data_IF_725912646279
#
_entry.id   IF_725912646279
#
_cell.length_a   1.000
_cell.length_b   1.000
_cell.length_c   1.000
_cell.angle_alpha   90.00
_cell.angle_beta   90.00
_cell.angle_gamma   90.00
#
_symmetry.space_group_name_H-M   'P 1'
#
loop_
_entity.id
_entity.type
_entity.pdbx_description
1 polymer ?
#
# COMPACT_ATOMS: atom_id res chain seq x y z
N UNK A 1 60.35 7.54 -0.68
CA UNK A 1 60.91 8.27 -0.03
C UNK A 1 60.08 9.85 0.75
N UNK A 2 59.02 9.49 2.03
CA UNK A 2 59.11 10.51 2.96
C UNK A 2 58.73 11.72 2.56
N UNK A 3 57.54 12.67 2.98
CA UNK A 3 57.27 12.74 4.26
C UNK A 3 55.14 13.38 4.45
N UNK A 4 54.50 11.96 5.16
CA UNK A 4 54.12 12.10 6.72
C UNK A 4 53.99 13.56 7.01
N UNK A 5 52.70 13.46 7.72
CA UNK A 5 51.77 13.52 8.12
C UNK A 5 51.75 15.58 8.09
N UNK A 6 50.17 15.74 8.25
CA UNK A 6 49.21 16.58 9.08
C UNK A 6 47.48 15.45 9.51
N UNK A 7 47.69 14.87 10.38
CA UNK A 7 46.71 14.03 11.29
C UNK A 7 46.05 15.44 12.86
N UNK A 8 45.25 15.28 13.30
CA UNK A 8 44.61 15.80 14.72
C UNK A 8 44.12 17.24 14.43
N UNK A 9 43.14 17.54 15.27
CA UNK A 9 42.51 17.36 16.29
C UNK A 9 41.34 18.00 16.45
N UNK A 10 39.52 17.65 16.79
CA UNK A 10 38.77 17.74 18.01
C UNK A 10 37.79 17.01 17.83
N UNK A 11 38.07 16.27 18.91
CA UNK A 11 36.24 15.64 19.20
C UNK A 11 36.08 15.92 20.86
N UNK A 12 34.86 15.50 20.70
CA UNK A 12 34.43 16.10 22.62
C UNK A 12 34.13 17.53 22.86
N UNK A 13 32.75 17.71 23.64
CA UNK A 13 31.49 17.31 23.97
C UNK A 13 31.11 17.60 24.92
N UNK A 14 29.63 18.15 25.24
CA UNK A 14 29.23 18.19 26.89
C UNK A 14 27.37 18.07 26.25
N UNK A 15 26.79 17.17 26.92
CA UNK A 15 25.45 16.99 27.19
C UNK A 15 25.40 18.27 28.00
N UNK A 16 23.57 18.85 28.42
CA UNK A 16 23.01 19.29 29.62
C UNK A 16 22.46 18.78 29.29
N UNK A 17 21.69 17.93 30.71
CA UNK A 17 19.94 17.91 31.21
C UNK A 17 19.50 18.80 31.88
N UNK A 18 17.84 19.27 32.04
CA UNK A 18 17.44 19.44 32.45
C UNK A 18 16.00 19.30 32.67
N UNK A 19 15.16 18.67 33.80
CA UNK A 19 14.22 17.68 34.21
C UNK A 19 13.19 18.51 34.64
N UNK A 20 11.78 17.73 35.09
CA UNK A 20 10.54 18.03 35.24
C UNK A 20 9.36 19.27 35.14
N UNK A 21 8.61 18.47 34.72
CA UNK A 21 6.98 19.35 34.92
C UNK A 21 6.43 18.04 35.36
N UNK A 22 5.23 18.25 36.29
CA UNK A 22 4.76 17.02 37.38
C UNK A 22 3.27 16.69 36.13
N UNK A 23 2.83 15.35 36.75
CA UNK A 23 1.30 14.88 36.42
C UNK A 23 0.52 15.55 36.23
N UNK A 24 -0.31 15.13 35.56
CA UNK A 24 -1.76 14.91 36.26
C UNK A 24 -2.77 14.18 35.21
N UNK A 25 -2.90 13.07 36.46
CA UNK A 25 -3.70 11.43 36.01
C UNK A 25 -5.09 11.91 34.98
N UNK A 26 -5.23 11.30 33.81
CA UNK A 26 -6.39 11.33 33.13
C UNK A 26 -6.40 9.77 32.73
N UNK A 27 -7.38 8.95 33.11
CA UNK A 27 -7.57 7.52 32.48
C UNK A 27 -6.88 6.96 31.08
N UNK A 28 -6.72 6.10 30.63
CA UNK A 28 -6.04 5.69 29.29
C UNK A 28 -6.88 5.17 28.68
N UNK A 29 -7.83 5.30 28.01
CA UNK A 29 -8.67 4.83 26.59
C UNK A 29 -7.47 4.62 25.76
N UNK A 30 -7.09 3.45 25.14
CA UNK A 30 -6.27 2.84 24.69
C UNK A 30 -6.67 3.54 23.08
N UNK A 31 -5.76 4.57 22.50
CA UNK A 31 -5.71 5.39 21.02
C UNK A 31 -5.01 3.64 19.85
N UNK A 32 -5.42 3.14 19.14
CA UNK A 32 -5.30 2.33 18.04
C UNK A 32 -4.19 3.39 17.25
N UNK A 33 -2.64 2.71 17.54
CA UNK A 33 -1.71 3.48 16.42
C UNK A 33 -2.33 3.12 15.19
N UNK A 34 -2.93 4.18 14.53
CA UNK A 34 -3.70 4.32 13.05
C UNK A 34 -2.25 4.87 12.91
N UNK A 35 -1.40 4.46 11.31
CA UNK A 35 -0.48 5.36 10.34
C UNK A 35 -0.63 6.52 11.00
N UNK A 36 0.40 6.69 12.25
CA UNK A 36 0.18 8.54 12.25
C UNK A 36 1.00 9.58 11.11
N UNK A 37 1.56 8.71 10.19
CA UNK A 37 1.87 10.09 9.03
C UNK A 37 0.88 10.60 8.29
N UNK A 38 0.17 9.60 7.54
CA UNK A 38 -1.06 10.42 6.95
C UNK A 38 -1.82 11.17 7.72
N UNK A 39 -2.30 10.78 8.47
CA UNK A 39 -3.62 11.83 9.62
C UNK A 39 -2.63 13.05 10.57
N UNK A 40 -1.27 12.74 10.88
CA UNK A 40 -0.74 13.82 11.27
C UNK A 40 -0.14 14.75 10.16
N UNK A 41 -0.23 14.72 9.14
CA UNK A 41 0.26 15.39 7.89
C UNK A 41 -1.76 16.61 8.12
N UNK A 42 -2.71 15.80 8.23
CA UNK A 42 -3.71 17.05 8.24
C UNK A 42 -3.69 17.74 9.38
N UNK A 43 -3.34 17.15 10.31
CA UNK A 43 -3.71 17.55 11.73
C UNK A 43 -2.35 19.00 12.17
N UNK A 44 -1.62 18.67 11.46
CA UNK A 44 -0.60 20.12 12.06
C UNK A 44 -0.01 20.67 10.96
N UNK A 45 -0.50 22.17 10.94
CA UNK A 45 0.59 22.60 10.23
C UNK A 45 1.71 22.74 10.07
N UNK A 46 2.31 21.75 9.94
CA UNK A 46 3.98 21.71 10.25
C UNK A 46 3.94 21.50 8.31
N UNK A 47 5.42 22.62 8.00
CA UNK A 47 6.08 22.04 6.82
C UNK A 47 6.02 20.96 6.16
N UNK A 48 5.19 20.28 5.19
CA UNK A 48 5.65 19.18 4.28
C UNK A 48 6.56 19.44 3.32
N UNK A 49 7.14 18.68 3.53
CA UNK A 49 8.25 18.54 2.25
C UNK A 49 7.74 18.47 1.14
N UNK A 50 8.40 19.27 0.47
CA UNK A 50 7.89 19.57 -1.19
C UNK A 50 8.14 18.94 -2.17
N UNK A 51 8.51 17.71 -2.20
CA UNK A 51 9.15 16.30 -2.79
C UNK A 51 8.61 15.40 -2.67
N UNK A 52 7.99 14.62 -3.91
CA UNK A 52 6.85 13.75 -3.76
C UNK A 52 7.89 12.35 -3.48
N UNK A 53 7.55 11.59 -2.27
CA UNK A 53 8.17 10.59 -1.39
C UNK A 53 8.49 9.69 -2.08
N UNK A 54 9.69 9.57 -2.96
CA UNK A 54 9.43 8.39 -3.80
C UNK A 54 9.71 6.59 -2.91
N UNK A 55 9.99 7.01 -1.56
CA UNK A 55 9.99 6.25 -0.50
C UNK A 55 8.77 5.50 -0.36
N UNK A 56 7.75 5.85 -0.55
CA UNK A 56 6.32 5.15 -0.71
C UNK A 56 5.96 4.16 -1.30
N UNK A 57 6.38 4.75 -2.92
CA UNK A 57 6.18 3.13 -4.03
C UNK A 57 7.46 2.06 -3.54
N UNK A 58 8.44 2.65 -3.38
CA UNK A 58 9.33 1.61 -3.60
C UNK A 58 9.21 0.86 -2.26
N UNK A 59 8.63 1.39 -1.37
CA UNK A 59 8.02 0.33 0.18
C UNK A 59 7.03 -0.51 -0.17
N UNK A 60 6.39 0.02 -1.09
CA UNK A 60 4.89 -0.93 -1.35
C UNK A 60 5.32 -2.31 -2.03
N UNK A 61 6.34 -1.71 -3.25
CA UNK A 61 7.15 -2.87 -3.85
C UNK A 61 7.56 -3.63 -3.50
N UNK A 62 8.42 -3.43 -1.93
CA UNK A 62 9.28 -4.12 -1.20
C UNK A 62 7.97 -5.20 -0.45
N UNK A 63 6.81 -4.50 0.21
CA UNK A 63 5.74 -5.18 0.69
C UNK A 63 4.54 -6.07 -0.58
N UNK A 64 4.79 -5.82 -1.70
CA UNK A 64 4.12 -6.50 -2.85
C UNK A 64 4.92 -8.03 -3.01
N UNK A 65 6.24 -8.03 -3.40
CA UNK A 65 7.66 -8.52 -3.61
C UNK A 65 7.13 -9.54 -2.19
N UNK A 66 7.89 -8.96 -1.10
CA UNK A 66 7.63 -10.31 -0.13
C UNK A 66 5.81 -11.26 0.07
N UNK A 67 4.88 -10.31 -0.62
CA UNK A 67 3.79 -10.99 -0.59
C UNK A 67 3.69 -12.35 -1.37
N UNK A 68 4.08 -11.82 -2.90
CA UNK A 68 4.12 -12.56 -3.53
C UNK A 68 5.12 -13.80 -3.43
N UNK A 69 6.22 -13.71 -2.89
CA UNK A 69 6.78 -14.81 -2.67
C UNK A 69 6.73 -15.44 -1.23
N UNK A 70 5.72 -15.11 -0.50
CA UNK A 70 5.22 -15.83 0.50
C UNK A 70 3.98 -16.46 -0.39
N UNK A 71 3.62 -16.41 -1.18
CA UNK A 71 2.17 -17.31 -1.92
C UNK A 71 3.30 -18.40 -2.57
N UNK A 72 4.00 -18.03 -3.40
CA UNK A 72 4.68 -18.99 -3.57
C UNK A 72 5.59 -20.12 -3.01
N UNK A 73 6.17 -19.42 -2.11
CA UNK A 73 6.20 -20.39 -0.58
C UNK A 73 5.35 -21.33 -0.29
N UNK A 74 3.95 -20.71 -0.33
CA UNK A 74 2.79 -21.38 0.41
C UNK A 74 2.12 -22.46 -0.53
N UNK A 75 2.35 -22.23 -1.88
CA UNK A 75 1.88 -23.03 -3.24
C UNK A 75 2.73 -23.87 -3.49
N UNK A 76 4.18 -24.22 -2.98
CA UNK A 76 5.08 -25.40 -2.55
C UNK A 76 4.92 -25.96 -1.07
N UNK A 77 4.37 -25.33 -0.50
CA UNK A 77 3.88 -26.32 0.81
C UNK A 77 4.84 -25.63 2.08
N UNK A 78 5.45 -24.83 1.60
CA UNK A 78 6.88 -24.14 2.83
C UNK A 78 6.02 -23.29 3.49
N UNK A 79 4.96 -23.64 4.71
CA UNK A 79 4.24 -23.01 5.24
C UNK A 79 5.19 -22.37 6.68
N UNK A 80 6.29 -23.29 7.03
CA UNK A 80 7.22 -22.67 7.90
C UNK A 80 8.27 -21.51 7.58
N UNK A 81 8.11 -21.60 6.08
CA UNK A 81 9.23 -20.43 5.72
C UNK A 81 8.36 -19.32 5.71
N UNK A 82 7.18 -18.75 5.23
CA UNK A 82 6.15 -18.34 5.42
C UNK A 82 6.04 -17.70 6.49
N UNK A 83 5.65 -18.37 7.49
CA UNK A 83 5.57 -18.00 9.01
C UNK A 83 6.39 -17.46 9.75
N UNK A 84 8.48 -17.73 9.22
CA UNK A 84 9.66 -17.41 9.71
C UNK A 84 9.27 -16.03 8.97
N UNK A 85 9.02 -15.96 8.00
CA UNK A 85 9.12 -14.31 7.71
C UNK A 85 7.64 -13.43 7.54
N UNK A 86 7.09 -13.95 7.86
CA UNK A 86 5.59 -13.26 8.59
C UNK A 86 5.95 -12.67 10.05
N UNK A 87 7.13 -13.47 11.03
CA UNK A 87 7.38 -13.12 12.71
C UNK A 87 8.63 -11.90 11.97
N UNK A 88 9.35 -12.27 10.84
CA UNK A 88 10.48 -11.46 10.75
C UNK A 88 9.65 -9.80 10.26
N UNK A 89 8.66 -10.07 9.53
CA UNK A 89 8.48 -8.54 8.73
C UNK A 89 7.31 -8.17 9.99
N UNK A 90 6.72 -8.67 10.81
CA UNK A 90 6.12 -8.09 11.65
C UNK A 90 4.90 -6.79 11.09
N UNK A 91 4.35 -7.60 10.17
CA UNK A 91 3.09 -6.99 8.88
C UNK A 91 2.21 -6.10 10.28
N UNK A 92 2.04 -4.23 9.48
CA UNK A 92 1.21 -3.99 10.46
C UNK A 92 -0.59 -3.66 10.17
N UNK A 93 -1.31 -4.38 9.89
CA UNK A 93 -2.53 -4.86 9.34
C UNK A 93 -3.64 -3.74 10.33
N UNK A 94 -4.04 -2.93 9.53
CA UNK A 94 -5.24 -2.25 9.85
C UNK A 94 -6.20 -3.10 9.62
N UNK A 95 -7.16 -3.80 10.27
CA UNK A 95 -8.19 -4.33 10.00
C UNK A 95 -9.58 -3.70 10.25
N UNK A 96 -10.20 -3.32 8.82
CA UNK A 96 -11.47 -2.81 9.23
C UNK A 96 -12.62 -3.62 8.92
N UNK A 97 -12.28 -4.76 8.78
CA UNK A 97 -13.53 -6.02 8.62
C UNK A 97 -13.27 -7.19 9.50
N UNK A 98 -12.33 -7.13 10.65
CA UNK A 98 -12.23 -8.59 11.06
C UNK A 98 -12.22 -8.35 12.77
N UNK A 99 -12.46 -6.99 13.32
CA UNK A 99 -12.14 -6.92 14.31
C UNK A 99 -13.43 -7.82 15.47
N UNK A 100 -14.65 -8.00 14.67
CA UNK A 100 -15.91 -8.35 15.41
C UNK A 100 -16.38 -9.38 15.47
N UNK A 101 -15.67 -10.51 15.25
CA UNK A 101 -16.35 -11.84 15.48
C UNK A 101 -15.45 -13.17 15.39
N UNK A 102 -14.24 -13.15 16.00
CA UNK A 102 -13.49 -13.92 16.79
C UNK A 102 -14.38 -14.87 17.61
N UNK A 103 -15.67 -14.54 18.02
CA UNK A 103 -16.32 -14.99 19.36
C UNK A 103 -17.48 -15.80 19.01
N UNK A 104 -18.02 -15.74 17.56
CA UNK A 104 -19.52 -15.95 17.62
C UNK A 104 -19.79 -16.75 16.08
N UNK A 105 -18.44 -17.33 15.06
CA UNK A 105 -19.04 -17.61 13.89
C UNK A 105 -19.42 -18.96 13.99
N UNK A 106 -20.97 -19.63 14.05
CA UNK A 106 -21.28 -20.54 13.89
C UNK A 106 -21.01 -21.15 12.96
N UNK A 107 -20.36 -22.35 13.20
CA UNK A 107 -20.06 -23.92 12.28
C UNK A 107 -21.15 -24.32 11.38
N UNK A 108 -21.17 -23.55 9.98
CA UNK A 108 -22.20 -23.99 9.34
C UNK A 108 -23.03 -23.54 7.97
N UNK A 109 -22.26 -22.28 8.04
CA UNK A 109 -22.97 -21.54 6.42
C UNK A 109 -22.05 -20.79 6.02
N UNK A 110 -21.54 -21.11 4.64
CA UNK A 110 -20.78 -20.51 3.66
C UNK A 110 -19.76 -19.38 3.64
N UNK A 111 -18.33 -19.66 3.65
CA UNK A 111 -17.72 -19.61 2.21
C UNK A 111 -16.45 -20.39 2.24
N UNK A 112 -16.06 -21.51 0.58
CA UNK A 112 -15.75 -22.22 0.82
C UNK A 112 -13.91 -21.74 0.81
N UNK A 113 -14.12 -20.41 0.17
CA UNK A 113 -13.04 -19.38 -0.02
C UNK A 113 -12.18 -18.97 1.42
N UNK A 114 -12.60 -19.05 2.22
CA UNK A 114 -12.53 -18.44 3.52
C UNK A 114 -11.90 -19.54 4.56
N UNK A 115 -12.18 -20.82 4.21
CA UNK A 115 -11.27 -21.57 5.23
C UNK A 115 -9.89 -21.96 4.46
N UNK A 116 -9.43 -21.72 3.39
CA UNK A 116 -7.92 -21.98 3.27
C UNK A 116 -7.65 -20.82 2.82
N UNK A 117 -7.53 -19.85 3.36
CA UNK A 117 -7.02 -17.87 3.68
C UNK A 117 -6.69 -18.78 5.25
N UNK A 118 -7.29 -18.98 6.36
CA UNK A 118 -6.83 -19.47 7.37
C UNK A 118 -5.93 -20.56 7.30
N UNK A 119 -5.99 -21.47 6.46
CA UNK A 119 -4.74 -22.25 6.60
C UNK A 119 -3.53 -22.16 5.79
N UNK A 120 -2.83 -21.17 5.48
CA UNK A 120 -1.79 -19.98 4.88
C UNK A 120 -1.09 -19.53 6.58
N UNK A 121 -1.94 -18.99 7.28
CA UNK A 121 -1.60 -18.57 8.60
C UNK A 121 -1.01 -17.16 8.32
N UNK A 122 -0.06 -16.79 7.31
CA UNK A 122 0.22 -15.10 7.46
C UNK A 122 -0.70 -14.29 7.08
N UNK A 123 -0.77 -13.46 8.25
CA UNK A 123 -1.47 -12.15 8.38
C UNK A 123 -1.21 -11.07 6.72
N UNK A 124 0.44 -10.96 6.78
CA UNK A 124 0.90 -10.25 5.47
C UNK A 124 0.24 -11.32 4.04
N UNK A 125 0.07 -12.29 3.81
CA UNK A 125 0.23 -12.66 2.75
C UNK A 125 -1.97 -12.68 2.35
N UNK A 126 -2.65 -12.41 3.38
CA UNK A 126 -4.27 -12.31 3.41
C UNK A 126 -4.49 -10.93 3.10
N UNK A 127 -3.51 -9.89 3.31
CA UNK A 127 -3.91 -8.63 3.55
C UNK A 127 -3.89 -7.88 1.96
N UNK A 128 -4.89 -7.38 1.88
CA UNK A 128 -4.94 -6.54 0.45
C UNK A 128 -5.07 -5.21 0.72
N UNK A 129 -4.65 -4.40 1.16
CA UNK A 129 -4.61 -2.90 1.17
C UNK A 129 -2.93 -2.44 1.58
N UNK A 130 -2.87 -1.40 1.83
CA UNK A 130 -1.39 -0.22 1.30
C UNK A 130 -0.72 -0.10 2.64
N UNK A 131 0.22 0.01 2.97
CA UNK A 131 1.18 0.18 4.24
C UNK A 131 1.60 -0.45 5.30
N UNK A 132 1.37 -2.08 4.21
CA UNK A 132 1.22 -3.15 5.50
C UNK A 132 2.72 -3.57 6.35
N UNK A 133 3.90 -2.93 5.32
CA UNK A 133 5.14 -3.45 5.29
C UNK A 133 4.96 -2.00 6.95
N UNK A 134 6.20 -2.52 8.25
CA UNK A 134 6.71 -2.00 8.99
C UNK A 134 6.97 -0.87 9.14
N UNK A 135 7.08 0.18 8.76
CA UNK A 135 8.06 1.22 8.38
C UNK A 135 8.41 1.66 9.63
N UNK A 136 8.35 1.41 10.97
CA UNK A 136 9.24 1.47 12.14
C UNK A 136 10.08 1.05 12.63
N UNK A 137 9.86 -0.82 11.96
CA UNK A 137 11.34 -1.38 11.84
C UNK A 137 11.76 -1.39 10.26
N UNK A 138 11.19 -0.98 9.36
CA UNK A 138 12.03 -0.84 8.06
C UNK A 138 11.94 0.26 7.22
N UNK A 139 12.41 1.56 7.98
CA UNK A 139 11.93 3.29 7.81
C UNK A 139 12.46 3.47 6.49
N UNK A 140 13.70 2.39 5.48
CA UNK A 140 14.05 2.47 4.22
C UNK A 140 13.49 1.24 3.32
N UNK A 141 13.12 1.49 2.20
CA UNK A 141 12.80 0.48 1.28
C UNK A 141 14.07 -0.66 1.21
N UNK A 142 15.23 -0.60 0.95
CA UNK A 142 15.94 -1.57 1.21
C UNK A 142 16.71 -1.99 2.74
N UNK A 143 16.15 -1.10 3.35
CA UNK A 143 15.93 -1.88 5.40
C UNK A 143 15.78 -2.99 5.74
N UNK A 144 14.57 -3.36 4.88
CA UNK A 144 14.43 -4.85 5.27
C UNK A 144 15.10 -5.68 4.59
N UNK A 145 15.95 -5.73 3.19
CA UNK A 145 16.81 -6.53 3.01
C UNK A 145 18.20 -6.69 4.09
N UNK A 146 18.38 -5.43 3.85
CA UNK A 146 19.76 -5.72 4.98
C UNK A 146 19.41 -5.99 6.45
N UNK A 147 18.31 -5.70 6.90
CA UNK A 147 18.06 -6.80 8.24
C UNK A 147 17.75 -8.08 8.22
N UNK A 148 17.23 -8.38 6.62
CA UNK A 148 17.04 -9.44 6.35
C UNK A 148 18.81 -10.73 6.20
N UNK A 149 19.42 -10.07 5.69
CA UNK A 149 20.95 -10.41 5.64
C UNK A 149 21.18 -10.09 6.92
N UNK A 150 21.04 -9.18 7.83
CA UNK A 150 21.49 -9.90 9.35
C UNK A 150 20.79 -10.71 9.98
N UNK A 151 19.63 -11.91 9.89
CA UNK A 151 19.39 -12.40 10.42
C UNK A 151 20.54 -13.74 10.28
N UNK A 152 20.51 -14.76 11.04
CA UNK A 152 21.80 -16.13 11.32
C UNK A 152 20.97 -16.30 10.45
N UNK A 153 21.67 -17.98 10.13
CA UNK A 153 20.63 -18.98 9.46
C UNK A 153 19.80 -19.91 10.61
N UNK A 154 19.07 -20.36 10.40
CA UNK A 154 17.66 -20.80 11.44
C UNK A 154 17.98 -22.16 11.12
N UNK A 155 17.87 -23.06 11.73
CA UNK A 155 17.18 -24.74 11.87
C UNK A 155 15.65 -24.66 12.69
N UNK A 156 14.63 -24.96 11.37
CA UNK A 156 13.62 -24.85 12.40
C UNK A 156 13.19 -26.34 12.64
N UNK A 157 12.90 -26.69 13.24
CA UNK A 157 13.12 -28.71 13.80
C UNK A 157 11.26 -28.43 14.06
N UNK A 158 10.48 -29.07 13.24
CA UNK A 158 9.08 -29.50 13.24
C UNK A 158 8.88 -30.72 13.75
N UNK A 159 7.98 -30.55 14.54
CA UNK A 159 6.76 -32.28 14.91
C UNK A 159 5.48 -32.74 14.15
N UNK A 160 6.02 -33.54 13.28
CA UNK A 160 4.18 -33.79 13.02
C UNK A 160 3.87 -35.19 13.69
N UNK A 161 2.87 -35.08 13.99
CA UNK A 161 2.08 -36.26 14.41
C UNK A 161 1.94 -37.74 13.19
N UNK A 162 3.05 -38.55 13.15
CA UNK A 162 2.59 -39.48 12.45
C UNK A 162 1.74 -40.39 12.04
N UNK A 163 0.55 -40.37 13.11
CA UNK A 163 -0.53 -41.38 13.35
C UNK A 163 -1.58 -40.62 14.34
N UNK A 164 -2.33 -40.79 13.87
CA UNK A 164 -4.00 -40.07 14.36
C UNK A 164 -4.37 -40.45 15.98
N UNK A 165 -4.09 -41.73 16.20
CA UNK A 165 -4.10 -42.40 17.33
C UNK A 165 -2.63 -42.91 18.22
N UNK A 166 -1.47 -42.77 17.43
CA UNK A 166 -0.11 -43.14 18.07
C UNK A 166 0.47 -41.99 18.10
N UNK A 167 0.69 -41.70 19.57
CA UNK A 167 1.97 -40.41 19.92
C UNK A 167 2.87 -40.66 18.89
N UNK A 168 3.53 -40.97 17.87
CA UNK A 168 4.92 -41.07 17.26
C UNK A 168 4.52 -39.30 16.18
N UNK A 169 5.78 -38.59 16.08
CA UNK A 169 5.98 -37.73 15.61
C UNK A 169 7.07 -38.07 14.81
N UNK A 170 6.84 -37.54 13.31
CA UNK A 170 7.99 -37.07 12.59
C UNK A 170 8.91 -35.69 12.94
N UNK A 171 10.30 -35.83 12.92
CA UNK A 171 10.94 -34.54 12.96
C UNK A 171 11.83 -34.24 11.35
N UNK A 172 11.41 -33.06 11.49
CA UNK A 172 12.36 -32.64 10.23
C UNK A 172 12.73 -31.37 10.27
N UNK A 173 13.73 -31.16 10.27
CA UNK A 173 14.78 -29.98 10.05
C UNK A 173 14.28 -29.18 8.92
N UNK A 174 13.82 -27.64 9.09
CA UNK A 174 14.25 -27.25 7.90
C UNK A 174 15.03 -25.86 7.74
N UNK A 175 16.27 -26.00 6.95
CA UNK A 175 17.16 -24.66 7.23
C UNK A 175 16.87 -23.26 6.15
N UNK A 176 16.48 -22.77 7.14
CA UNK A 176 16.48 -20.97 6.61
C UNK A 176 17.36 -20.47 6.73
N UNK A 177 17.84 -20.15 5.21
CA UNK A 177 19.35 -19.11 4.92
C UNK A 177 18.82 -17.53 4.28
N UNK A 178 18.85 -16.88 5.09
CA UNK A 178 18.40 -15.12 5.27
C UNK A 178 18.82 -14.49 3.95
N UNK A 179 20.39 -15.32 3.30
CA UNK A 179 20.89 -14.76 2.00
C UNK A 179 20.15 -15.52 0.78
N UNK A 180 19.90 -16.61 1.04
CA UNK A 180 19.35 -17.31 -0.15
C UNK A 180 17.89 -16.87 -0.02
N UNK A 181 17.05 -16.37 0.81
CA UNK A 181 15.82 -15.35 0.74
C UNK A 181 15.93 -14.44 0.24
N UNK A 182 16.65 -13.46 0.70
CA UNK A 182 16.80 -12.30 0.45
C UNK A 182 16.92 -12.35 -1.63
N UNK A 183 18.20 -13.47 -1.72
CA UNK A 183 18.17 -13.41 -3.31
C UNK A 183 16.82 -13.66 -4.05
N UNK A 184 15.80 -14.53 -3.43
CA UNK A 184 14.82 -15.20 -4.08
C UNK A 184 13.33 -14.06 -4.40
N UNK A 185 13.62 -13.26 -3.18
CA UNK A 185 12.68 -11.70 -3.10
C UNK A 185 13.03 -10.99 -4.11
N UNK A 186 14.47 -10.54 -4.07
CA UNK A 186 14.83 -9.46 -5.26
C UNK A 186 14.59 -10.01 -6.08
N UNK A 187 14.89 -10.68 -6.80
CA UNK A 187 13.97 -11.55 -8.02
C UNK A 187 12.50 -11.53 -8.32
N UNK A 188 11.78 -12.16 -7.36
CA UNK A 188 10.53 -11.20 -7.34
C UNK A 188 10.07 -10.01 -7.12
N UNK A 189 10.65 -9.57 -6.78
CA UNK A 189 10.59 -7.45 -6.64
C UNK A 189 10.98 -6.85 -8.52
N UNK A 190 11.60 -7.90 -9.00
CA UNK A 190 12.16 -7.07 -10.49
C UNK A 190 11.24 -7.55 -11.56
N UNK A 191 10.39 -8.63 -10.86
CA UNK A 191 9.76 -9.40 -11.62
C UNK A 191 8.27 -7.93 -11.61
N UNK A 192 7.98 -7.96 -10.44
CA UNK A 192 6.61 -7.48 -10.16
C UNK A 192 7.23 -6.02 -10.29
N UNK A 193 8.59 -4.65 -10.68
CA UNK A 193 8.69 -3.96 -10.93
C UNK A 193 8.43 -3.89 -12.50
N UNK A 194 9.07 -4.83 -13.16
CA UNK A 194 8.43 -4.96 -14.60
C UNK A 194 7.26 -5.36 -14.88
N UNK A 195 6.45 -5.80 -14.20
CA UNK A 195 4.82 -5.93 -14.92
C UNK A 195 4.36 -4.42 -14.58
N UNK A 196 4.55 -3.74 -12.99
CA UNK A 196 4.17 -2.45 -12.73
C UNK A 196 4.32 -1.30 -14.02
N UNK A 197 5.67 -1.50 -14.56
CA UNK A 197 6.10 -0.61 -15.59
C UNK A 197 4.82 -0.38 -16.65
N UNK A 198 4.24 -2.01 -16.77
CA UNK A 198 3.31 -1.98 -18.13
C UNK A 198 1.75 -1.07 -17.27
N UNK A 199 2.04 -1.53 -16.24
CA UNK A 199 0.81 -0.70 -15.45
C UNK A 199 0.31 0.64 -15.20
N UNK A 200 1.50 0.89 -15.08
CA UNK A 200 1.93 2.68 -14.54
C UNK A 200 1.55 3.68 -16.17
N UNK A 201 1.95 2.65 -17.20
CA UNK A 201 1.78 2.96 -18.93
C UNK A 201 0.26 3.21 -18.71
N UNK A 202 -0.28 1.84 -18.59
CA UNK A 202 -1.56 2.11 -19.09
C UNK A 202 -2.50 3.18 -17.57
N UNK A 203 -2.22 2.86 -16.48
CA UNK A 203 -3.03 3.77 -15.63
C UNK A 203 -2.55 5.83 -16.00
N UNK A 204 -1.33 5.72 -16.60
CA UNK A 204 -1.16 7.29 -17.22
C UNK A 204 -2.18 7.50 -18.11
N UNK A 205 -2.69 6.80 -19.24
CA UNK A 205 -4.20 6.75 -20.47
C UNK A 205 -5.78 6.45 -19.56
N UNK A 206 -5.36 6.12 -18.65
CA UNK A 206 -6.46 5.76 -18.28
C UNK A 206 -7.84 6.97 -17.46
N UNK A 207 -7.20 8.04 -17.23
CA UNK A 207 -7.83 9.31 -16.93
C UNK A 207 -8.49 9.76 -17.63
N UNK A 208 -7.95 10.13 -19.10
CA UNK A 208 -8.95 10.43 -20.26
C UNK A 208 -9.83 9.51 -20.82
N UNK A 209 -10.04 7.97 -20.19
CA UNK A 209 -10.87 6.98 -20.76
C UNK A 209 -11.95 7.41 -19.90
N UNK A 210 -11.72 7.14 -18.67
CA UNK A 210 -12.84 7.94 -17.53
C UNK A 210 -13.60 9.16 -17.40
N UNK A 211 -12.94 10.85 -17.94
CA UNK A 211 -13.84 11.44 -18.88
C UNK A 211 -14.47 10.97 -19.83
N UNK A 212 -13.78 10.07 -20.88
CA UNK A 212 -14.65 9.93 -22.05
C UNK A 212 -15.96 9.33 -21.73
N UNK A 213 -15.81 8.20 -20.84
CA UNK A 213 -16.91 7.30 -20.99
C UNK A 213 -18.16 8.72 -19.70
N UNK A 214 -17.93 9.04 -18.62
CA UNK A 214 -18.68 9.88 -18.19
C UNK A 214 -19.32 11.05 -18.92
N UNK A 215 -18.95 11.69 -20.00
CA UNK A 215 -19.24 12.26 -20.95
C UNK A 215 -20.31 11.47 -21.88
N UNK A 216 -19.84 10.69 -22.10
CA UNK A 216 -20.73 9.58 -23.20
C UNK A 216 -22.01 9.22 -22.53
N UNK A 217 -21.64 8.88 -21.01
CA UNK A 217 -22.80 8.44 -20.25
C UNK A 217 -24.07 9.36 -19.99
N UNK A 218 -23.11 11.11 -19.39
CA UNK A 218 -24.35 12.06 -19.62
C UNK A 218 -24.70 12.66 -20.61
N UNK A 219 -24.75 12.64 -22.18
CA UNK A 219 -25.20 12.38 -23.13
C UNK A 219 -26.04 11.78 -24.01
N UNK A 220 -25.98 10.32 -23.05
CA UNK A 220 -27.09 9.74 -23.08
C UNK A 220 -28.24 9.52 -22.19
N UNK A 221 -27.78 9.85 -21.05
CA UNK A 221 -28.74 10.00 -20.60
C UNK A 221 -29.87 11.37 -20.66
N UNK A 222 -29.29 12.24 -21.63
CA UNK A 222 -30.07 13.50 -21.88
C UNK A 222 -31.10 13.11 -22.89
N UNK A 223 -30.39 12.36 -23.88
CA UNK A 223 -30.89 11.55 -24.94
C UNK A 223 -32.30 10.97 -24.90
N UNK A 224 -32.69 9.51 -23.71
CA UNK A 224 -33.29 8.68 -23.64
C UNK A 224 -34.59 9.57 -22.43
N UNK A 225 -33.88 10.66 -21.78
CA UNK A 225 -35.18 11.26 -21.47
C UNK A 225 -36.46 11.50 -22.19
N UNK A 226 -35.73 12.06 -23.43
CA UNK A 226 -37.10 12.38 -24.29
C UNK A 226 -37.99 11.18 -25.20
N UNK A 227 -37.64 9.92 -25.44
CA UNK A 227 -38.16 8.60 -25.50
C UNK A 227 -38.95 8.10 -24.51
N UNK A 228 -40.13 8.39 -24.05
CA UNK A 228 -41.39 7.91 -23.32
C UNK A 228 -42.04 6.90 -23.23
N UNK A 229 -41.16 5.51 -23.66
CA UNK A 229 -41.28 4.41 -24.26
C UNK A 229 -41.24 3.51 -23.20
N UNK A 230 -42.61 3.20 -22.26
CA UNK A 230 -42.59 2.57 -21.23
C UNK A 230 -42.24 0.65 -21.51
N UNK A 231 -41.10 0.05 -21.76
CA UNK A 231 -40.77 -1.14 -21.73
C UNK A 231 -39.13 -1.40 -21.69
N UNK A 232 -39.02 -1.80 -20.03
CA UNK A 232 -37.75 -2.08 -19.66
C UNK A 232 -37.64 -3.08 -20.01
N UNK A 233 -36.19 -3.25 -20.90
CA UNK A 233 -35.63 -4.84 -20.80
C UNK A 233 -34.67 -4.45 -19.85
N UNK A 234 -34.45 -5.45 -18.61
CA UNK A 234 -33.83 -5.31 -17.85
C UNK A 234 -32.34 -5.86 -18.28
N UNK A 235 -30.96 -4.83 -18.52
CA UNK A 235 -30.17 -5.23 -18.03
C UNK A 235 -29.67 -6.17 -17.37
N UNK A 236 -28.92 -7.46 -18.14
CA UNK A 236 -28.63 -8.81 -16.98
C UNK A 236 -27.15 -8.28 -16.46
N UNK A 237 -26.01 -7.68 -16.84
CA UNK A 237 -25.15 -7.42 -16.71
C UNK A 237 -24.55 -6.30 -15.11
N UNK A 238 -25.81 -6.39 -14.44
CA UNK A 238 -25.35 -5.41 -13.32
C UNK A 238 -24.72 -4.35 -13.32
N UNK A 239 -24.28 -3.94 -14.26
CA UNK A 239 -23.84 -2.55 -15.08
C UNK A 239 -25.09 -1.55 -14.64
N UNK A 240 -25.32 -0.79 -13.32
CA UNK A 240 -25.89 0.30 -12.97
C UNK A 240 -25.45 1.39 -14.58
N UNK A 241 -26.94 1.84 -15.09
CA UNK A 241 -27.01 2.32 -16.45
C UNK A 241 -26.53 4.03 -16.31
N UNK A 242 -26.29 4.33 -14.72
CA UNK A 242 -25.67 5.93 -14.12
C UNK A 242 -24.01 5.25 -13.69
N UNK A 243 -23.40 3.93 -14.02
CA UNK A 243 -22.12 3.83 -13.51
C UNK A 243 -21.18 4.53 -14.18
N UNK A 244 -20.01 5.10 -13.78
CA UNK A 244 -18.76 5.28 -14.57
C UNK A 244 -18.24 4.25 -15.49
N UNK A 245 -17.61 3.77 -16.64
CA UNK A 245 -17.15 2.40 -17.06
C UNK A 245 -15.65 2.62 -16.13
N UNK A 246 -15.59 1.64 -15.45
CA UNK A 246 -14.06 1.31 -14.44
C UNK A 246 -13.06 0.75 -14.82
N UNK A 247 -11.84 1.66 -15.44
CA UNK A 247 -11.39 0.91 -16.92
C UNK A 247 -10.27 0.11 -16.06
N UNK A 248 -9.81 0.51 -14.61
CA UNK A 248 -9.09 -0.41 -14.09
C UNK A 248 -9.73 -2.35 -13.96
N UNK A 249 -11.15 -2.31 -14.08
CA UNK A 249 -11.68 -3.46 -14.06
C UNK A 249 -11.49 -4.44 -15.37
N UNK A 250 -11.43 -3.23 -16.40
CA UNK A 250 -11.19 -4.17 -18.21
C UNK A 250 -9.79 -4.49 -17.80
N UNK A 251 -8.88 -3.72 -17.60
CA UNK A 251 -7.14 -4.24 -17.31
C UNK A 251 -6.82 -5.12 -16.22
N UNK A 252 -7.44 -5.03 -14.99
CA UNK A 252 -7.62 -6.34 -14.36
C UNK A 252 -8.00 -7.48 -14.63
N UNK A 253 -8.71 -7.63 -15.77
CA UNK A 253 -9.65 -8.85 -16.03
C UNK A 253 -8.46 -9.28 -17.86
N UNK A 254 -7.83 -8.33 -18.35
CA UNK A 254 -6.81 -8.34 -19.27
C UNK A 254 -5.50 -8.98 -19.18
N UNK A 255 -5.43 -10.26 -19.52
CA UNK A 255 -4.21 -10.80 -19.26
C UNK A 255 -3.04 -10.08 -19.61
N UNK A 256 -2.46 -9.45 -19.54
CA UNK A 256 -1.28 -8.80 -20.69
C UNK A 256 -0.57 -9.51 -20.92
N UNK A 257 -0.39 -9.44 -22.39
CA UNK A 257 0.14 -9.87 -23.49
C UNK A 257 0.73 -11.19 -23.20
N UNK A 258 0.11 -12.37 -24.01
CA UNK A 258 0.56 -13.69 -24.99
C UNK A 258 2.28 -13.92 -25.16
N UNK A 259 2.67 -12.61 -25.24
CA UNK A 259 4.24 -12.37 -26.00
C UNK A 259 4.83 -11.85 -24.58
N UNK A 260 4.30 -11.79 -23.37
CA UNK A 260 5.79 -11.68 -22.46
C UNK A 260 6.00 -12.99 -22.07
N UNK A 261 7.46 -13.14 -22.07
CA UNK A 261 8.39 -14.01 -21.92
C UNK A 261 8.25 -14.82 -20.30
N UNK A 262 7.95 -14.02 -19.50
CA UNK A 262 7.50 -14.72 -18.45
C UNK A 262 6.18 -14.55 -18.20
N UNK A 263 5.68 -15.41 -16.58
CA UNK A 263 3.83 -15.67 -16.84
C UNK A 263 3.91 -14.84 -15.56
N UNK A 264 2.96 -13.88 -15.93
CA UNK A 264 2.60 -12.98 -14.80
C UNK A 264 2.60 -13.31 -13.16
N UNK A 265 3.31 -12.51 -12.47
CA UNK A 265 2.93 -12.49 -10.70
C UNK A 265 2.01 -13.76 -10.36
N UNK A 266 2.16 -14.10 -9.07
CA UNK A 266 0.36 -15.10 -8.84
C UNK A 266 -0.57 -13.80 -8.15
N UNK A 267 0.02 -12.80 -7.85
CA UNK A 267 -0.70 -11.87 -6.95
C UNK A 267 -1.28 -10.28 -8.09
N UNK A 268 -0.90 -10.73 -9.69
CA UNK A 268 -0.91 -9.55 -10.47
C UNK A 268 -2.13 -8.39 -10.17
N UNK A 269 -3.18 -9.34 -10.28
CA UNK A 269 -4.40 -8.24 -10.65
C UNK A 269 -4.19 -7.63 -8.84
N UNK A 270 -4.09 -8.09 -7.87
CA UNK A 270 -3.87 -7.14 -6.31
C UNK A 270 -3.13 -6.03 -6.49
N UNK A 271 -1.64 -6.35 -7.01
CA UNK A 271 -0.36 -5.65 -7.09
C UNK A 271 -0.78 -4.34 -8.46
N UNK A 272 -2.09 -4.62 -8.75
CA UNK A 272 -2.31 -3.37 -10.28
C UNK A 272 -3.56 -3.02 -9.51
N UNK A 273 -4.25 -3.58 -8.38
CA UNK A 273 -5.62 -2.67 -7.63
C UNK A 273 -5.30 -1.30 -6.76
N UNK A 274 -3.43 -1.85 -5.64
CA UNK A 274 -3.19 -1.41 -4.77
C UNK A 274 -2.75 -0.65 -5.11
N UNK A 275 -1.52 -0.81 -6.76
CA UNK A 275 -1.20 0.64 -7.59
C UNK A 275 -1.72 1.25 -7.83
N UNK A 276 -3.15 1.24 -8.13
CA UNK A 276 -4.17 2.48 -8.83
C UNK A 276 -4.27 3.23 -7.64
N UNK A 277 -4.94 2.29 -6.13
CA UNK A 277 -4.96 2.73 -5.09
C UNK A 277 -4.06 4.00 -4.41
N UNK A 278 -2.82 3.46 -4.28
CA UNK A 278 -1.26 4.19 -4.18
C UNK A 278 -1.06 5.48 -4.96
N UNK A 279 -1.60 5.39 -6.33
CA UNK A 279 -0.96 6.70 -7.20
C UNK A 279 -2.34 7.34 -7.13
N UNK A 280 -3.28 6.98 -6.59
CA UNK A 280 -4.66 8.27 -6.84
C UNK A 280 -4.38 8.97 -5.28
N UNK A 281 -4.09 7.95 -4.38
CA UNK A 281 -3.71 8.45 -2.92
C UNK A 281 -3.14 10.01 -2.75
N UNK A 282 -1.76 9.41 -4.16
CA UNK A 282 -1.01 10.32 -3.97
C UNK A 282 -1.00 11.88 -4.25
N UNK A 283 -1.45 11.08 -5.42
CA UNK A 283 -2.68 12.64 -6.16
C UNK A 283 -2.98 13.35 -5.65
N UNK A 284 -3.88 13.00 -5.19
CA UNK A 284 -4.37 13.80 -4.01
C UNK A 284 -3.87 14.49 -2.98
N UNK A 285 -2.83 13.74 -2.22
CA UNK A 285 -1.96 14.20 -0.95
C UNK A 285 -1.16 15.31 -1.77
N UNK A 286 -0.47 15.05 -2.71
CA UNK A 286 0.06 15.73 -3.47
C UNK A 286 -0.81 17.41 -3.70
N UNK A 287 -1.80 17.17 -4.42
CA UNK A 287 -3.10 18.46 -4.52
C UNK A 287 -3.20 19.32 -3.53
N UNK A 288 -3.22 18.22 -2.51
CA UNK A 288 -3.61 19.16 -1.14
C UNK A 288 -2.27 20.04 -0.95
N UNK A 289 -0.82 19.45 -0.81
CA UNK A 289 0.59 20.03 -0.70
C UNK A 289 0.26 20.94 -1.49
N UNK A 290 0.42 21.04 -2.95
CA UNK A 290 0.57 21.65 -4.21
C UNK A 290 -0.40 23.20 -4.20
N UNK A 291 -1.65 22.99 -4.28
CA UNK A 291 -2.86 23.37 -4.67
C UNK A 291 -3.51 22.74 -5.61
N UNK A 292 -5.06 23.29 -5.60
CA UNK A 292 -5.80 22.93 -6.41
C UNK A 292 -6.01 23.89 -7.57
N UNK A 293 -5.66 23.67 -9.27
CA UNK A 293 -6.11 25.03 -10.09
C UNK A 293 -6.89 24.04 -11.21
N UNK A 294 -8.23 25.05 -10.52
CA UNK A 294 -9.55 24.89 -11.84
C UNK A 294 -9.28 25.94 -12.60
N UNK A 295 -9.05 27.36 -12.70
CA UNK A 295 -8.65 27.83 -13.21
C UNK A 295 -7.66 29.41 -13.21
N UNK A 296 -8.54 30.55 -13.37
CA UNK A 296 -7.80 31.82 -13.21
C UNK A 296 -7.54 32.12 -11.95
N UNK A 297 -8.92 32.16 -11.06
CA UNK A 297 -9.25 32.65 -10.29
C UNK A 297 -8.95 31.87 -8.65
N UNK A 298 -8.13 32.78 -8.12
CA UNK A 298 -7.21 31.95 -6.59
C UNK A 298 -8.24 31.55 -5.74
N UNK A 299 -9.51 32.45 -5.55
CA UNK A 299 -10.38 32.56 -4.58
C UNK A 299 -11.42 31.24 -4.85
N UNK A 300 -11.39 30.65 -5.91
CA UNK A 300 -12.29 29.64 -6.67
C UNK A 300 -11.18 28.50 -6.27
N UNK A 301 -9.70 28.42 -6.56
CA UNK A 301 -8.60 27.42 -6.44
C UNK A 301 -8.92 27.30 -4.81
N UNK A 302 -8.61 28.30 -3.92
CA UNK A 302 -8.52 28.21 -2.61
C UNK A 302 -9.88 27.31 -2.17
N UNK A 303 -10.87 27.72 -2.96
CA UNK A 303 -12.27 26.70 -2.31
C UNK A 303 -12.50 25.31 -2.75
N UNK A 304 -11.49 25.00 -3.76
CA UNK A 304 -11.59 24.10 -4.44
C UNK A 304 -10.59 23.07 -3.73
N UNK A 305 -9.64 23.47 -3.37
CA UNK A 305 -8.65 23.18 -2.36
C UNK A 305 -9.15 22.52 -0.80
N UNK A 306 -10.38 23.48 -0.29
CA UNK A 306 -10.66 23.00 1.19
C UNK A 306 -11.87 22.35 0.77
N UNK A 307 -12.09 22.23 -0.52
CA UNK A 307 -13.19 20.59 -0.73
C UNK A 307 -12.77 19.61 -1.07
N UNK A 308 -11.84 19.58 -2.07
CA UNK A 308 -10.31 18.37 -1.69
C UNK A 308 -10.13 17.59 -0.10
N UNK A 309 -9.64 18.99 0.88
CA UNK A 309 -9.28 18.35 1.68
C UNK A 309 -10.58 17.76 2.63
N UNK A 310 -11.86 18.16 2.85
CA UNK A 310 -12.86 17.79 3.66
C UNK A 310 -13.42 16.76 3.10
N UNK A 311 -12.92 16.67 2.20
CA UNK A 311 -13.64 15.04 1.00
C UNK A 311 -13.06 13.65 1.02
N UNK A 312 -11.34 14.13 0.91
CA UNK A 312 -10.16 13.39 1.38
C UNK A 312 -10.63 12.18 2.70
N UNK A 313 -10.54 13.92 3.74
CA UNK A 313 -10.81 13.25 5.17
C UNK A 313 -11.54 12.54 5.17
N UNK A 314 -12.68 12.84 4.78
CA UNK A 314 -14.31 11.94 5.22
C UNK A 314 -13.94 10.44 4.43
N UNK A 315 -13.05 10.04 3.23
CA UNK A 315 -12.95 9.15 2.86
C UNK A 315 -11.99 8.23 2.93
N UNK A 316 -10.61 8.94 3.77
CA UNK A 316 -9.26 8.05 3.44
C UNK A 316 -9.75 7.16 4.37
N UNK A 317 -10.27 6.95 5.39
CA UNK A 317 -10.42 5.63 6.48
C UNK A 317 -10.94 4.34 5.15
N UNK A 318 -12.14 4.52 4.12
CA UNK A 318 -12.55 3.97 3.88
C UNK A 318 -12.15 2.97 2.75
N UNK A 319 -11.34 4.17 1.49
CA UNK A 319 -11.21 4.22 0.48
C UNK A 319 -9.65 3.62 0.21
N UNK A 320 -8.67 4.00 1.24
CA UNK A 320 -7.31 4.00 1.16
C UNK A 320 -6.68 3.16 2.48
N UNK A 321 -7.49 2.87 3.53
CA UNK A 321 -6.55 2.83 4.53
C UNK A 321 -6.84 0.98 4.81
N UNK A 322 -6.33 0.48 5.44
CA UNK A 322 -6.52 -0.87 5.74
C UNK A 322 -6.56 -1.97 5.13
N UNK A 323 -7.43 -3.08 5.18
CA UNK A 323 -8.17 -4.42 4.48
C UNK A 323 -9.26 -3.38 3.29
N UNK A 324 -8.72 -3.64 2.03
CA UNK A 324 -8.97 -2.93 0.63
C UNK A 324 -10.10 -4.04 0.01
N UNK A 325 -11.35 -3.43 -0.15
CA UNK A 325 -11.99 -4.26 -1.54
C UNK A 325 -11.23 -3.85 -2.64
N UNK A 326 -11.44 -4.41 -4.06
CA UNK A 326 -10.73 -3.68 -4.99
C UNK A 326 -11.77 -2.68 -5.50
N UNK A 327 -11.40 -1.60 -6.64
CA UNK A 327 -11.71 -0.83 -7.35
C UNK A 327 -11.87 0.35 -6.28
N UNK A 328 -11.49 0.74 -4.94
CA UNK A 328 -11.52 1.70 -4.25
C UNK A 328 -10.98 2.85 -4.52
N UNK A 329 -9.68 3.18 -5.71
CA UNK A 329 -9.52 4.27 -6.23
C UNK A 329 -10.63 4.72 -7.35
N UNK A 330 -11.25 3.92 -8.21
CA UNK A 330 -12.08 3.92 -8.89
C UNK A 330 -13.53 5.06 -8.21
N UNK A 331 -14.13 3.72 -7.13
CA UNK A 331 -15.47 4.77 -6.31
C UNK A 331 -14.86 5.88 -5.61
N UNK A 332 -13.75 6.13 -5.21
CA UNK A 332 -13.31 7.59 -5.01
C UNK A 332 -13.29 8.70 -5.71
N UNK A 333 -12.93 8.32 -6.61
CA UNK A 333 -12.90 9.44 -8.40
C UNK A 333 -14.38 9.25 -8.55
N UNK A 334 -15.16 8.51 -8.82
CA UNK A 334 -16.70 8.23 -9.01
C UNK A 334 -17.64 8.93 -8.33
N UNK A 335 -17.39 8.93 -6.92
CA UNK A 335 -18.05 9.90 -6.05
C UNK A 335 -17.81 11.28 -6.26
N UNK A 336 -16.65 11.47 -6.34
CA UNK A 336 -16.32 12.85 -6.70
C UNK A 336 -16.80 13.60 -7.49
N UNK A 337 -17.00 12.95 -8.99
CA UNK A 337 -17.23 13.45 -10.40
C UNK A 337 -18.97 13.13 -10.38
N UNK A 338 -19.32 11.98 -9.25
CA UNK A 338 -20.89 12.57 -9.45
C UNK A 338 -21.44 13.10 -8.31
N UNK A 339 -20.71 14.26 -7.62
CA UNK A 339 -21.18 14.98 -6.10
C UNK A 339 -21.58 16.17 -7.02
N UNK A 340 -22.73 16.71 -6.68
CA UNK A 340 -23.17 17.94 -7.06
C UNK A 340 -22.34 18.92 -6.71
N UNK A 341 -22.48 20.20 -8.16
CA UNK A 341 -21.94 21.38 -7.37
C UNK A 341 -22.02 22.32 -5.88
N UNK A 342 -21.25 22.83 -5.62
CA UNK A 342 -21.49 22.83 -3.65
C UNK A 342 -20.87 24.64 -4.13
N UNK A 343 -22.10 25.76 -3.27
CA UNK A 343 -21.30 26.65 -2.96
C UNK A 343 -20.87 26.93 -1.66
N UNK A 344 -19.56 27.17 -1.76
CA UNK A 344 -18.79 27.26 0.07
C UNK A 344 -18.91 28.87 0.18
N UNK A 345 -19.33 29.01 1.57
CA UNK A 345 -19.52 30.20 2.29
C UNK A 345 -17.93 30.46 3.08
N UNK A 346 -17.36 31.86 3.39
CA UNK A 346 -15.91 31.94 3.85
C UNK A 346 -16.54 32.37 4.88
N UNK A 347 -15.80 30.99 6.45
CA UNK A 347 -16.13 31.42 7.36
C UNK A 347 -15.35 32.54 8.01
N UNK A 348 -14.46 32.78 7.54
CA UNK A 348 -13.24 33.70 7.63
C UNK A 348 -13.57 35.16 8.51
N UNK A 349 -14.79 35.58 8.33
CA UNK A 349 -15.01 36.72 8.95
C UNK A 349 -16.17 37.35 9.12
N UNK A 350 -17.23 37.03 10.43
CA UNK A 350 -18.27 37.37 10.60
C UNK A 350 -18.27 39.37 11.33
N UNK A 351 -17.39 39.56 10.91
CA UNK A 351 -17.59 41.20 11.17
C UNK A 351 -17.63 41.87 9.86
N UNK A 352 -17.02 41.10 8.91
CA UNK A 352 -17.19 42.01 7.13
C UNK A 352 -18.60 41.87 7.00
N UNK A 353 -19.46 42.16 6.96
CA UNK A 353 -20.95 42.26 6.91
C UNK A 353 -20.79 43.34 5.69
N UNK A 354 -21.44 42.40 4.26
CA UNK A 354 -22.49 42.58 3.34
C UNK A 354 -22.13 42.39 1.67
N UNK A 355 -20.84 41.78 1.42
CA UNK A 355 -20.48 41.23 0.38
C UNK A 355 -19.38 39.98 0.61
N UNK A 356 -20.05 39.04 1.21
CA UNK A 356 -19.20 37.63 1.49
C UNK A 356 -19.13 36.44 0.14
N UNK A 357 -18.04 36.82 -0.69
CA UNK A 357 -17.42 36.48 -1.68
C UNK A 357 -18.40 34.75 -1.56
N UNK A 358 -18.96 34.09 -2.10
CA UNK A 358 -19.61 32.98 -2.85
C UNK A 358 -18.94 32.30 -3.44
N UNK A 359 -18.07 31.23 -3.40
CA UNK A 359 -17.43 30.71 -4.29
C UNK A 359 -18.35 28.98 -4.74
N UNK A 360 -18.63 28.95 -6.27
CA UNK A 360 -19.06 28.23 -6.66
C UNK A 360 -18.18 26.98 -6.92
N UNK A 361 -17.98 26.26 -6.48
CA UNK A 361 -17.34 24.61 -6.40
C UNK A 361 -17.77 23.64 -7.18
N UNK A 362 -17.38 23.07 -8.37
CA UNK A 362 -17.70 22.47 -9.54
C UNK A 362 -17.22 20.31 -9.28
N UNK A 363 -16.93 20.09 -8.18
CA UNK A 363 -16.48 18.49 -8.08
C UNK A 363 -16.07 17.98 -9.28
N UNK A 364 -16.56 17.84 -10.67
CA UNK A 364 -15.87 17.51 -11.50
C UNK A 364 -14.64 18.30 -12.17
N UNK A 365 -14.47 19.31 -11.37
CA UNK A 365 -13.36 19.77 -11.79
C UNK A 365 -12.10 19.54 -11.17
N UNK A 366 -12.14 19.33 -9.61
CA UNK A 366 -11.44 19.01 -9.00
C UNK A 366 -11.06 17.43 -9.08
N UNK A 367 -11.85 16.66 -9.51
CA UNK A 367 -12.05 15.27 -9.88
C UNK A 367 -10.71 15.13 -11.12
N UNK A 368 -10.60 16.21 -12.40
CA UNK A 368 -10.29 16.45 -13.63
C UNK A 368 -8.86 16.82 -13.12
N UNK A 369 -8.64 17.36 -11.94
CA UNK A 369 -7.01 18.06 -11.09
C UNK A 369 -6.23 16.75 -10.57
N UNK A 370 -7.24 15.84 -10.07
CA UNK A 370 -6.73 14.06 -9.34
C UNK A 370 -6.68 13.70 -10.36
N UNK A 371 -6.96 13.51 -11.64
CA UNK A 371 -6.76 12.82 -12.67
C UNK A 371 -5.67 12.70 -13.68
N UNK A 372 -5.37 14.33 -13.79
CA UNK A 372 -4.32 14.75 -14.42
C UNK A 372 -3.00 14.26 -13.57
N UNK A 373 -2.98 14.94 -12.01
CA UNK A 373 -2.15 14.85 -11.56
C UNK A 373 -1.61 13.25 -11.11
N UNK A 374 -2.66 12.21 -11.14
CA UNK A 374 -2.42 10.89 -11.36
C UNK A 374 -1.67 10.07 -12.39
N UNK A 375 -2.06 10.72 -13.44
CA UNK A 375 -1.44 10.44 -14.65
C UNK A 375 -0.11 10.86 -14.98
N UNK A 376 0.31 11.91 -14.24
CA UNK A 376 1.92 12.31 -14.71
C UNK A 376 2.49 11.84 -13.60
N UNK A 377 2.28 11.24 -11.94
CA UNK A 377 3.00 10.94 -11.31
C UNK A 377 3.52 9.16 -11.68
N UNK A 378 2.14 8.92 -12.51
CA UNK A 378 2.67 7.37 -12.91
C UNK A 378 3.53 7.44 -13.87
N UNK A 379 3.81 8.71 -15.12
CA UNK A 379 5.43 8.26 -15.86
C UNK A 379 6.43 8.46 -14.69
N UNK A 380 6.35 9.26 -13.86
CA UNK A 380 7.27 9.56 -12.85
C UNK A 380 7.68 8.19 -12.11
N UNK A 381 6.83 7.16 -11.92
CA UNK A 381 6.97 6.17 -10.94
C UNK A 381 7.26 5.19 -11.92
N UNK A 382 7.00 5.38 -13.36
CA UNK A 382 7.63 4.11 -14.30
C UNK A 382 8.96 4.52 -14.52
N UNK A 383 9.64 5.37 -14.38
CA UNK A 383 11.11 5.93 -14.13
C UNK A 383 11.78 4.79 -13.12
N UNK A 384 11.10 5.46 -11.70
CA UNK A 384 11.39 4.30 -10.69
C UNK A 384 11.30 3.61 -10.61
N UNK A 385 10.87 2.69 -11.61
CA UNK A 385 10.44 1.38 -11.41
C UNK A 385 11.59 0.71 -12.66
N UNK A 386 11.83 1.08 -13.71
CA UNK A 386 12.91 0.85 -14.83
C UNK A 386 14.23 0.89 -14.04
N UNK A 387 14.33 1.85 -12.91
CA UNK A 387 15.67 2.00 -12.17
C UNK A 387 15.99 0.89 -11.06
N UNK A 388 14.68 -0.19 -11.18
CA UNK A 388 14.93 -1.08 -9.84
C UNK A 388 16.39 -1.79 -9.77
N UNK A 389 16.39 -2.37 -11.02
CA UNK A 389 17.58 -3.76 -11.05
C UNK A 389 18.98 -2.68 -10.93
N UNK A 390 19.19 -1.62 -11.30
CA UNK A 390 20.46 -0.87 -10.85
C UNK A 390 20.06 -0.60 -9.17
N UNK A 391 18.98 -0.83 -8.70
CA UNK A 391 18.82 -0.02 -7.01
C UNK A 391 19.41 -1.29 -6.09
N UNK A 392 19.14 -2.58 -6.81
CA UNK A 392 19.45 -3.87 -5.72
C UNK A 392 21.00 -4.07 -6.11
N UNK A 393 21.86 -3.92 -7.04
CA UNK A 393 23.30 -3.95 -7.25
C UNK A 393 23.98 -4.18 -5.51
N UNK A 394 23.78 -3.10 -4.92
CA UNK A 394 24.06 -2.95 -3.34
C UNK A 394 23.95 -3.94 -2.85
N UNK A 395 22.65 -4.49 -2.65
CA UNK A 395 22.32 -5.85 -1.74
C UNK A 395 22.65 -7.38 -2.35
N UNK A 396 22.95 -6.82 -3.45
CA UNK A 396 23.16 -8.35 -4.02
C UNK A 396 24.70 -8.62 -4.01
N UNK A 397 25.85 -7.26 -4.20
CA UNK A 397 26.96 -7.12 -2.98
C UNK A 397 26.97 -7.91 -2.04
N UNK A 398 26.52 -6.99 -0.86
CA UNK A 398 26.08 -7.55 0.68
C UNK A 398 25.49 -8.98 0.36
N UNK A 399 24.86 -9.42 -0.16
CA UNK A 399 25.07 -10.64 -0.33
C UNK A 399 25.50 -11.63 -0.77
N UNK A 400 25.96 -11.31 -1.69
CA UNK A 400 27.35 -12.23 -2.37
C UNK A 400 28.40 -12.41 -1.24
N UNK A 401 28.66 -10.92 -0.58
CA UNK A 401 29.90 -10.82 0.67
C UNK A 401 29.26 -12.25 1.52
N UNK A 402 28.18 -11.66 2.47
CA UNK A 402 27.78 -12.90 3.15
C UNK A 402 27.53 -14.01 2.54
N UNK A 403 27.80 -14.46 1.72
CA UNK A 403 27.81 -16.00 1.06
C UNK A 403 28.92 -16.47 1.01
N UNK A 404 30.18 -15.59 0.78
CA UNK A 404 31.41 -15.99 0.78
C UNK A 404 31.81 -15.85 2.09
N UNK A 405 31.41 -15.79 3.04
CA UNK A 405 32.29 -15.68 4.61
C UNK A 405 32.71 -14.24 4.69
N UNK A 406 32.39 -12.94 3.81
CA UNK A 406 33.47 -11.70 3.85
C UNK A 406 32.25 -10.32 4.46
N UNK A 407 30.79 -10.87 4.71
CA UNK A 407 30.59 -9.96 5.51
C UNK A 407 30.54 -9.85 6.78
N UNK A 408 29.91 -8.47 7.69
CA UNK A 408 30.19 -8.15 8.73
C UNK A 408 29.95 -9.55 10.06
N UNK A 409 31.16 -10.11 10.54
CA UNK A 409 30.65 -11.52 11.96
C UNK A 409 29.63 -10.72 12.40
N UNK A 410 28.03 -11.68 11.98
CA UNK A 410 27.20 -12.12 12.31
C UNK A 410 27.62 -12.48 14.09
N UNK A 411 27.40 -11.51 15.47
CA UNK A 411 28.14 -12.30 16.30
C UNK A 411 27.05 -13.89 16.37
N UNK A 412 27.63 -14.85 16.92
CA UNK A 412 27.62 -15.97 16.85
C UNK A 412 26.17 -16.34 18.26
N UNK A 413 25.16 -15.63 17.79
CA UNK A 413 24.61 -15.96 19.33
C UNK A 413 23.79 -17.22 18.72
N UNK A 414 23.94 -18.31 19.11
CA UNK A 414 24.25 -20.12 18.91
C UNK A 414 22.47 -20.22 19.98
N UNK A 415 21.80 -18.98 19.86
CA UNK A 415 20.54 -19.14 20.86
C UNK A 415 19.64 -20.38 19.58
N UNK A 416 19.89 -21.69 19.59
CA UNK A 416 19.07 -22.46 19.00
C UNK A 416 17.38 -21.99 19.33
N UNK A 417 16.97 -20.99 18.41
CA UNK A 417 15.27 -21.20 18.81
C UNK A 417 14.53 -22.07 18.70
N UNK A 418 14.51 -23.27 19.23
CA UNK A 418 13.18 -24.63 19.22
C UNK A 418 12.05 -23.85 19.26
N UNK A 419 11.34 -23.51 18.03
CA UNK A 419 10.12 -22.63 18.19
C UNK A 419 9.46 -23.89 18.27
N UNK A 420 8.90 -25.06 19.24
CA UNK A 420 7.76 -26.14 19.24
C UNK A 420 6.83 -25.13 18.64
N UNK A 421 6.05 -25.32 17.39
CA UNK A 421 4.89 -25.03 17.45
C UNK A 421 3.58 -26.15 17.57
N UNK A 422 3.43 -26.02 18.15
CA UNK A 422 2.40 -27.10 18.94
C UNK A 422 0.93 -26.82 17.84
N UNK A 423 0.77 -27.84 17.11
CA UNK A 423 -0.44 -28.12 15.90
C UNK A 423 -1.60 -28.10 16.96
N UNK A 424 -2.17 -27.23 16.72
CA UNK A 424 -3.48 -27.00 16.69
C UNK A 424 -4.21 -26.84 15.56
N UNK A 425 -3.36 -27.31 14.44
CA UNK A 425 -3.75 -27.50 13.24
C UNK A 425 -4.95 -28.55 13.37
N UNK A 426 -5.98 -28.97 14.06
CA UNK A 426 -7.75 -29.91 13.03
C UNK A 426 -7.51 -29.37 11.53
#
# INVERSE_FOLDING_TARGET
MNVIAVLCINLWAALQCSAFIITTKSSPSRPSSINTLTLAMISNNREVPADPNPQEIRSFLTQRSIQSFMFLLASTRDLHTVQWLDNFTKPVIINNYWEEDDEQVNPGVGDAFRENDKRLGSKLLNYHGLSALNTTMFPEWDSFFTNLLKQPDAVLRIKTPTDVGRRAYSKFEIDINPASLCSRIISVREQIANELCGDLKAISTMGQLIFSSYHYNKENQNNTKSSGKKGGIGYKDGTSPNGIDKPSMLYMNFDPLIDSPFAPSPLRKGNFDLLYNLITQEAVVDLLRNGVFVGDDEIQNEASLRYLEKFYRDRVVTHFVGAQFYWKGDEFIEEMMLASPIVMFDDFDESAQEDADTSEIEPLRVAEQVLLRRDALALEWLEIMQAVPSHHAAIRKAQLDRIMGQGPAVEEQTDTKVIVTTDDFQ
#
